data_IF_945920571919
#
_entry.id   IF_945920571919
#
_cell.length_a   1.000
_cell.length_b   1.000
_cell.length_c   1.000
_cell.angle_alpha   90.00
_cell.angle_beta   90.00
_cell.angle_gamma   90.00
#
_symmetry.space_group_name_H-M   'P 1'
#
loop_
_entity.id
_entity.type
_entity.pdbx_description
1 polymer ?
#
# COMPACT_ATOMS: atom_id res chain seq x y z
N UNK A 1 18.61 1.71 -9.36
CA UNK A 1 17.27 0.82 -10.17
C UNK A 1 16.94 2.61 -10.37
N UNK A 2 16.89 3.12 -11.20
CA UNK A 2 15.65 4.02 -11.22
C UNK A 2 14.74 3.64 -11.95
N UNK A 3 13.63 4.04 -11.11
CA UNK A 3 11.77 3.84 -11.60
C UNK A 3 11.76 4.51 -12.93
N UNK A 4 11.13 3.37 -13.67
CA UNK A 4 10.58 3.74 -14.86
C UNK A 4 8.96 3.66 -14.81
N UNK A 5 8.33 4.88 -15.54
CA UNK A 5 6.93 4.76 -14.99
C UNK A 5 6.81 3.62 -16.45
N UNK A 6 6.25 2.60 -16.08
CA UNK A 6 5.72 2.05 -17.47
C UNK A 6 3.71 1.99 -17.06
N UNK A 7 3.36 2.92 -17.66
CA UNK A 7 2.04 2.19 -18.80
C UNK A 7 0.93 1.97 -17.71
N UNK A 8 1.01 3.03 -16.86
CA UNK A 8 -1.02 3.12 -16.71
C UNK A 8 -0.98 4.46 -16.09
N UNK A 9 -0.80 5.35 -17.35
CA UNK A 9 -2.16 6.56 -17.13
C UNK A 9 -3.71 6.36 -17.37
N UNK A 10 -4.45 6.21 -15.95
CA UNK A 10 -5.83 6.26 -15.94
C UNK A 10 -5.53 7.60 -14.97
N UNK A 11 -6.17 8.48 -15.26
CA UNK A 11 -6.24 10.11 -14.43
C UNK A 11 -7.34 9.51 -13.39
N UNK A 12 -7.10 10.00 -12.55
CA UNK A 12 -8.05 10.08 -11.18
C UNK A 12 -9.72 11.39 -11.43
N UNK A 13 -10.21 10.44 -12.20
CA UNK A 13 -12.02 10.48 -12.50
C UNK A 13 -12.13 9.57 -11.22
N UNK A 14 -13.47 9.91 -10.77
CA UNK A 14 -13.79 9.19 -9.33
C UNK A 14 -14.85 8.25 -10.19
N UNK A 15 -13.87 7.00 -10.36
CA UNK A 15 -13.94 5.56 -10.88
C UNK A 15 -13.93 4.76 -10.07
N UNK A 16 -14.59 3.85 -9.97
CA UNK A 16 -14.82 2.68 -9.73
C UNK A 16 -13.29 1.91 -8.97
N UNK A 17 -13.08 1.64 -8.11
CA UNK A 17 -12.12 0.95 -7.53
C UNK A 17 -11.68 0.44 -8.32
N UNK A 18 -10.49 -0.12 -8.88
CA UNK A 18 -9.63 -0.88 -10.18
C UNK A 18 -9.91 -2.36 -8.92
N UNK A 19 -10.10 -3.60 -10.11
CA UNK A 19 -10.16 -4.75 -9.70
C UNK A 19 -8.90 -5.10 -8.97
N UNK A 20 -7.49 -4.99 -9.87
CA UNK A 20 -6.37 -4.99 -9.76
C UNK A 20 -5.40 -4.08 -10.10
N UNK A 21 -4.63 -3.36 -9.23
CA UNK A 21 -3.77 -2.42 -9.11
C UNK A 21 -2.07 -2.74 -8.84
N UNK A 22 -1.13 -2.68 -10.11
CA UNK A 22 0.40 -3.13 -9.97
C UNK A 22 0.67 -1.73 -9.16
N UNK A 23 1.31 -1.89 -7.65
CA UNK A 23 1.94 -0.83 -6.97
C UNK A 23 3.82 -1.16 -7.15
N UNK A 24 4.74 -2.09 -7.40
CA UNK A 24 5.78 -2.21 -7.68
C UNK A 24 5.74 -3.46 -8.13
N UNK A 25 6.84 -3.83 -8.81
CA UNK A 25 7.29 -4.91 -9.48
C UNK A 25 6.94 -6.43 -9.17
N UNK A 26 5.90 -6.27 -7.87
CA UNK A 26 5.76 -7.33 -7.00
C UNK A 26 5.16 -7.40 -6.65
N UNK A 27 4.07 -6.24 -6.15
CA UNK A 27 2.97 -5.66 -4.61
C UNK A 27 1.88 -5.58 -6.06
N UNK A 28 0.84 -6.31 -5.68
CA UNK A 28 -0.35 -5.86 -6.47
C UNK A 28 -1.45 -5.17 -5.29
N UNK A 29 -2.62 -4.60 -5.43
CA UNK A 29 -3.82 -4.14 -4.49
C UNK A 29 -4.58 -4.50 -5.42
N UNK A 30 -5.93 -5.23 -4.90
CA UNK A 30 -6.97 -4.86 -5.56
C UNK A 30 -8.27 -5.19 -4.39
N UNK A 31 -9.20 -5.32 -5.00
CA UNK A 31 -10.20 -5.63 -4.28
C UNK A 31 -10.56 -7.36 -3.53
N UNK A 32 -12.21 -7.66 -3.43
CA UNK A 32 -11.96 -8.99 -3.16
C UNK A 32 -12.12 -10.08 -4.58
N UNK A 33 -13.01 -8.91 -5.52
CA UNK A 33 -13.44 -9.87 -7.06
C UNK A 33 -11.99 -9.95 -7.25
N UNK A 34 -10.82 -9.34 -7.02
CA UNK A 34 -9.29 -9.59 -7.56
C UNK A 34 -8.86 -10.85 -6.77
N UNK A 35 -9.24 -11.13 -5.84
CA UNK A 35 -8.97 -12.25 -4.75
C UNK A 35 -9.47 -13.43 -5.93
N UNK A 36 -10.99 -13.47 -6.12
CA UNK A 36 -11.28 -14.47 -6.73
C UNK A 36 -11.64 -14.80 -7.77
N UNK A 37 -10.75 -13.50 -8.55
CA UNK A 37 -10.48 -14.10 -10.54
C UNK A 37 -9.60 -15.13 -10.72
N UNK A 38 -9.69 -15.88 -11.13
CA UNK A 38 -8.35 -16.57 -11.67
C UNK A 38 -7.48 -15.86 -13.09
N UNK A 39 -8.43 -15.09 -13.80
CA UNK A 39 -8.00 -14.74 -14.83
C UNK A 39 -7.08 -13.47 -14.43
N UNK A 40 -7.53 -12.75 -13.29
CA UNK A 40 -6.81 -11.37 -13.01
C UNK A 40 -5.54 -11.72 -12.22
N UNK A 41 -5.13 -12.76 -11.36
CA UNK A 41 -4.47 -13.90 -10.89
C UNK A 41 -3.73 -14.14 -11.69
N UNK A 42 -3.68 -15.13 -12.74
CA UNK A 42 -2.76 -15.90 -14.03
C UNK A 42 -2.45 -14.43 -15.12
N UNK A 43 -3.22 -13.76 -15.11
CA UNK A 43 -2.58 -12.37 -15.75
C UNK A 43 -1.78 -11.46 -15.50
N UNK A 44 -1.59 -11.75 -14.44
CA UNK A 44 -1.09 -10.97 -13.23
C UNK A 44 0.49 -11.80 -12.69
N UNK A 45 0.07 -12.83 -13.17
CA UNK A 45 0.92 -13.58 -12.85
C UNK A 45 1.42 -13.69 -11.11
N UNK A 46 -0.05 -13.52 -10.28
CA UNK A 46 0.42 -13.69 -9.02
C UNK A 46 0.49 -14.65 -8.40
N UNK A 47 1.48 -15.07 -7.23
CA UNK A 47 1.96 -16.19 -6.91
C UNK A 47 1.16 -16.42 -5.36
N UNK A 48 1.11 -15.17 -4.48
CA UNK A 48 0.32 -15.39 -3.20
C UNK A 48 -0.78 -14.22 -3.40
N UNK A 49 -1.72 -14.75 -2.27
CA UNK A 49 -2.75 -13.94 -1.84
C UNK A 49 -3.08 -13.61 -0.69
N UNK A 50 -2.83 -12.53 0.07
CA UNK A 50 -2.98 -11.81 1.63
C UNK A 50 -4.26 -11.40 1.33
N UNK A 51 -4.94 -11.99 2.23
CA UNK A 51 -6.47 -10.77 2.98
C UNK A 51 -5.40 -10.09 4.40
N UNK A 52 -5.59 -8.56 4.05
CA UNK A 52 -4.95 -7.86 5.32
C UNK A 52 -6.96 -7.34 6.18
N UNK A 53 -7.92 -8.39 5.94
CA UNK A 53 -9.08 -8.43 6.64
C UNK A 53 -8.93 -8.33 7.85
N UNK A 54 -7.76 -9.71 8.08
CA UNK A 54 -7.36 -10.81 9.61
C UNK A 54 -5.81 -9.83 9.86
N UNK A 55 -6.53 -9.38 11.75
CA UNK A 55 -5.21 -8.73 12.44
C UNK A 55 -4.23 -8.89 12.27
N UNK A 56 -3.88 -10.79 12.10
CA UNK A 56 -2.84 -11.53 12.40
C UNK A 56 -2.04 -11.52 11.12
N UNK A 57 -1.99 -11.06 9.93
CA UNK A 57 -1.65 -11.17 8.86
C UNK A 57 -0.99 -9.43 8.86
N UNK A 58 -1.45 -8.45 9.18
CA UNK A 58 -0.74 -6.98 9.82
C UNK A 58 0.61 -6.80 10.59
N UNK A 59 0.55 -8.18 11.65
CA UNK A 59 1.76 -8.35 12.33
C UNK A 59 2.68 -8.75 11.58
N UNK A 60 2.80 -9.88 10.88
CA UNK A 60 3.39 -10.89 10.15
C UNK A 60 3.85 -10.23 8.89
N UNK A 61 2.91 -9.33 8.15
CA UNK A 61 3.34 -8.39 6.92
C UNK A 61 4.49 -7.83 7.60
N UNK A 62 5.08 -7.11 8.62
CA UNK A 62 5.82 -6.29 8.95
C UNK A 62 7.08 -6.93 9.43
N UNK A 63 7.16 -7.99 9.83
CA UNK A 63 7.93 -8.63 10.69
C UNK A 63 8.80 -9.68 9.78
N UNK A 64 8.40 -9.67 8.46
CA UNK A 64 8.68 -10.58 7.35
C UNK A 64 8.02 -11.73 7.48
N UNK A 65 6.88 -11.09 6.16
CA UNK A 65 6.05 -12.36 5.69
C UNK A 65 7.02 -13.27 4.55
N UNK A 66 6.47 -14.71 4.94
CA UNK A 66 7.55 -15.46 4.44
C UNK A 66 6.87 -15.54 2.88
N UNK A 67 5.53 -15.07 2.53
CA UNK A 67 4.82 -15.06 1.57
C UNK A 67 5.58 -14.27 0.00
N UNK A 68 6.56 -13.24 1.10
CA UNK A 68 7.22 -12.20 -0.05
C UNK A 68 8.51 -12.47 -0.12
N UNK A 69 8.73 -13.94 -0.52
CA UNK A 69 9.80 -14.41 -0.93
C UNK A 69 10.46 -13.62 -2.32
N UNK A 70 11.81 -13.18 -2.45
CA UNK A 70 12.10 -12.92 -3.80
C UNK A 70 11.95 -13.35 -5.00
N UNK A 71 11.49 -12.83 -5.92
CA UNK A 71 10.62 -13.09 -7.37
C UNK A 71 9.19 -13.53 -6.91
N UNK A 72 8.44 -13.77 -6.02
CA UNK A 72 6.95 -13.81 -6.25
C UNK A 72 6.22 -12.76 -5.82
N UNK A 73 5.02 -12.65 -6.82
CA UNK A 73 4.17 -11.26 -6.81
C UNK A 73 3.24 -11.61 -5.88
N UNK A 74 2.76 -10.53 -5.20
CA UNK A 74 1.58 -10.98 -3.91
C UNK A 74 0.46 -9.89 -4.85
N UNK A 75 0.01 -10.50 -4.34
CA UNK A 75 -2.05 -9.94 -4.11
C UNK A 75 -2.08 -9.47 -3.11
N UNK A 76 -2.63 -7.97 -2.37
CA UNK A 76 -2.26 -7.54 -1.16
C UNK A 76 -4.39 -7.21 -1.21
N UNK A 77 -5.29 -7.45 -0.51
CA UNK A 77 -6.64 -7.52 -0.49
C UNK A 77 -6.89 -6.86 0.71
N UNK A 78 -8.15 -6.26 1.08
CA UNK A 78 -8.94 -6.14 1.95
C UNK A 78 -10.54 -6.24 1.84
N UNK A 79 -10.82 -6.20 2.82
CA UNK A 79 -13.09 -6.66 2.66
C UNK A 79 -13.26 -5.38 1.40
N UNK A 80 -12.76 -4.06 1.67
CA UNK A 80 -13.15 -2.84 1.41
C UNK A 80 -12.44 -2.67 -0.10
N UNK A 81 -11.17 -3.22 0.43
CA UNK A 81 -10.27 -2.94 -0.88
C UNK A 81 -9.13 -1.52 -0.83
N UNK A 82 -9.80 -0.34 -0.02
CA UNK A 82 -8.73 0.74 0.06
C UNK A 82 -8.69 1.04 1.13
N UNK A 83 -8.52 0.68 2.45
CA UNK A 83 -8.22 0.68 4.24
C UNK A 83 -7.01 0.17 4.35
N UNK A 84 -7.33 -0.90 4.48
CA UNK A 84 -6.21 -1.56 5.27
C UNK A 84 -5.35 -2.28 4.74
N UNK A 85 -5.66 -2.55 2.88
CA UNK A 85 -4.38 -3.09 2.18
C UNK A 85 -3.43 -2.02 1.86
N UNK A 86 -4.17 -1.00 1.57
CA UNK A 86 -2.99 -0.01 0.91
C UNK A 86 -2.17 0.62 1.93
N UNK A 87 -2.81 0.78 3.57
CA UNK A 87 -1.97 0.78 4.75
C UNK A 87 -0.78 0.15 5.04
N UNK A 88 -0.93 -1.43 4.45
CA UNK A 88 -0.43 -2.08 4.83
C UNK A 88 0.63 -1.75 3.52
N UNK A 89 0.87 -2.30 2.16
CA UNK A 89 1.36 -1.79 1.87
C UNK A 89 2.67 -0.60 1.51
N UNK A 90 2.44 0.70 2.16
CA UNK A 90 2.92 2.03 2.92
C UNK A 90 3.79 1.92 4.08
N UNK A 91 3.34 0.81 4.73
CA UNK A 91 4.16 0.64 5.97
C UNK A 91 5.08 -0.50 5.61
N UNK A 92 5.31 -1.09 4.62
CA UNK A 92 5.97 -2.34 4.01
C UNK A 92 6.82 -1.07 3.32
N UNK A 93 6.39 -0.54 2.38
CA UNK A 93 7.62 0.24 1.89
C UNK A 93 8.04 1.22 2.86
N UNK A 94 7.77 1.67 3.49
CA UNK A 94 8.44 2.24 4.91
C UNK A 94 9.97 1.09 5.37
N UNK A 95 9.32 0.37 6.13
CA UNK A 95 10.07 -0.75 6.87
C UNK A 95 11.14 -1.30 5.86
N UNK A 96 10.96 -1.57 4.52
CA UNK A 96 11.55 -2.62 3.45
C UNK A 96 12.18 -1.90 2.64
N UNK A 97 11.60 -1.09 1.88
CA UNK A 97 12.64 0.17 0.78
C UNK A 97 13.09 1.47 1.90
N UNK A 98 12.88 1.46 2.70
CA UNK A 98 13.49 2.44 3.57
C UNK A 98 12.75 4.23 3.03
N UNK A 99 11.50 3.84 2.45
CA UNK A 99 10.64 5.18 1.99
C UNK A 99 10.56 6.19 3.28
N UNK A 100 10.58 7.37 3.08
CA UNK A 100 9.33 8.03 4.08
C UNK A 100 8.20 7.83 3.95
N UNK A 101 7.39 8.17 4.37
CA UNK A 101 5.35 8.17 4.75
C UNK A 101 5.06 8.79 4.03
N UNK A 102 5.14 9.50 3.25
CA UNK A 102 4.97 10.41 2.57
C UNK A 102 4.78 10.67 0.81
N UNK A 103 6.58 9.61 0.59
CA UNK A 103 6.99 9.49 -0.83
C UNK A 103 6.40 7.28 -1.09
N UNK A 104 6.19 6.98 -0.08
CA UNK A 104 5.20 5.69 0.31
C UNK A 104 4.10 5.64 -0.05
N UNK A 105 3.07 6.98 0.56
CA UNK A 105 1.79 7.40 0.28
C UNK A 105 1.48 8.11 -1.04
N UNK A 106 2.65 8.85 -1.19
CA UNK A 106 2.29 9.47 -2.74
C UNK A 106 2.41 7.97 -3.81
N UNK A 107 3.16 7.25 -3.50
CA UNK A 107 3.49 6.30 -5.13
C UNK A 107 2.39 5.34 -4.84
N UNK A 108 1.58 4.91 -4.04
CA UNK A 108 0.39 4.22 -3.75
C UNK A 108 -0.66 4.83 -4.75
N UNK A 109 -0.62 6.54 -3.81
CA UNK A 109 -1.59 7.03 -4.33
C UNK A 109 -2.10 7.50 -5.77
N UNK A 110 -0.92 7.37 -6.60
CA UNK A 110 -0.67 7.64 -8.10
C UNK A 110 -1.14 6.48 -8.50
N UNK A 111 -1.21 5.13 -8.15
CA UNK A 111 -1.81 3.90 -9.16
C UNK A 111 -2.90 2.95 -8.18
N UNK A 112 -3.66 4.01 -7.19
CA UNK A 112 -4.60 3.47 -6.27
C UNK A 112 -5.49 4.36 -5.56
N UNK A 113 -6.71 4.06 -5.57
CA UNK A 113 -7.51 4.91 -4.84
C UNK A 113 -7.46 5.00 -3.41
N UNK A 114 -7.13 6.05 -2.53
CA UNK A 114 -6.68 5.57 -0.53
C UNK A 114 -7.95 6.37 0.22
N UNK A 115 -8.31 5.71 0.57
CA UNK A 115 -9.33 6.09 1.67
C UNK A 115 -8.73 5.69 3.10
N UNK A 116 -7.74 6.20 3.48
CA UNK A 116 -6.92 6.18 4.94
C UNK A 116 -7.44 6.63 6.00
N UNK A 117 -8.18 5.80 7.21
CA UNK A 117 -8.90 6.25 7.91
C UNK A 117 -7.90 7.38 8.88
N UNK A 118 -8.91 7.99 9.73
CA UNK A 118 -7.47 8.52 10.80
C UNK A 118 -7.00 7.67 11.60
N UNK A 119 -7.48 6.85 11.88
CA UNK A 119 -6.87 5.73 13.05
C UNK A 119 -5.60 5.14 12.77
N UNK A 120 -5.27 4.88 11.10
CA UNK A 120 -4.55 4.70 10.57
C UNK A 120 -3.58 5.63 10.22
N UNK A 121 -3.70 6.91 10.37
CA UNK A 121 -2.20 8.01 9.65
C UNK A 121 -1.92 7.63 11.13
N UNK A 122 -2.37 7.84 12.63
CA UNK A 122 -1.50 7.85 13.16
C UNK A 122 -0.48 7.07 13.47
N UNK A 123 -0.75 5.49 13.31
CA UNK A 123 0.01 4.34 13.26
C UNK A 123 1.34 4.42 12.10
N UNK A 124 0.44 5.31 10.91
CA UNK A 124 1.74 5.34 10.23
C UNK A 124 3.06 6.65 10.44
N UNK A 125 2.44 7.59 11.04
CA UNK A 125 3.28 8.55 11.79
C UNK A 125 3.82 8.00 12.68
N UNK A 126 3.32 7.14 13.50
CA UNK A 126 4.52 6.53 15.19
C UNK A 126 5.84 5.61 14.20
N UNK A 127 4.79 4.86 13.02
CA UNK A 127 6.15 3.65 12.55
C UNK A 127 7.08 4.46 11.78
N UNK A 128 7.16 5.95 11.52
CA UNK A 128 7.86 6.81 10.69
C UNK A 128 8.59 7.20 11.92
N UNK A 129 8.71 7.86 12.63
CA UNK A 129 9.04 8.07 14.21
C UNK A 129 10.23 7.18 14.36
N UNK A 130 9.47 5.20 14.60
CA UNK A 130 10.46 4.36 15.10
C UNK A 130 11.52 4.01 14.05
N UNK A 131 11.55 4.50 12.74
CA UNK A 131 12.14 4.08 11.80
C UNK A 131 13.23 5.45 11.94
N UNK A 132 12.79 6.83 11.94
CA UNK A 132 14.00 7.74 12.17
C UNK A 132 14.03 8.50 13.71
N UNK A 133 14.24 7.88 15.21
CA UNK A 133 14.83 8.59 16.16
C UNK A 133 15.63 9.79 15.58
N UNK A 134 15.10 10.65 15.32
CA UNK A 134 16.31 12.03 15.28
C UNK A 134 15.66 13.46 13.84
N UNK A 135 15.31 13.08 13.33
CA UNK A 135 15.16 14.17 11.91
C UNK A 135 13.54 14.71 11.58
N UNK A 136 12.57 14.72 12.42
CA UNK A 136 11.10 15.04 11.81
C UNK A 136 9.95 15.64 13.34
N UNK A 137 9.54 16.60 12.92
CA UNK A 137 8.97 17.32 13.43
C UNK A 137 7.07 16.28 13.27
N UNK A 138 6.81 15.84 14.31
CA UNK A 138 5.78 15.04 14.35
C UNK A 138 4.30 15.94 13.75
N UNK A 139 3.94 17.20 14.50
CA UNK A 139 2.69 18.12 14.51
C UNK A 139 3.40 18.56 12.85
N UNK A 140 4.36 18.64 12.19
CA UNK A 140 4.82 19.31 10.84
C UNK A 140 4.04 18.00 9.90
N UNK A 141 4.69 16.51 10.02
CA UNK A 141 4.47 15.43 9.29
C UNK A 141 2.77 15.10 9.08
N UNK A 142 2.45 14.95 10.65
CA UNK A 142 0.89 14.89 10.65
C UNK A 142 0.10 15.56 9.65
N UNK A 143 0.35 17.17 10.12
CA UNK A 143 0.03 18.25 9.71
C UNK A 143 0.05 18.36 7.51
N UNK A 144 0.86 17.57 7.38
CA UNK A 144 1.60 17.54 5.65
C UNK A 144 0.82 16.49 5.01
N UNK A 145 0.69 15.31 6.41
CA UNK A 145 0.13 13.99 5.69
C UNK A 145 -1.57 14.16 5.87
N UNK A 146 -2.31 14.95 6.67
CA UNK A 146 -3.58 15.29 6.90
C UNK A 146 -4.31 16.43 5.54
N UNK A 147 -3.34 17.60 5.60
CA UNK A 147 -3.32 18.20 4.53
C UNK A 147 -3.50 17.73 3.01
N UNK A 148 -2.37 16.81 2.64
CA UNK A 148 -2.71 15.27 1.18
C UNK A 148 -3.57 14.90 1.27
N UNK A 149 -4.36 14.30 2.67
CA UNK A 149 -5.24 13.15 2.86
C UNK A 149 -6.80 14.00 2.39
N UNK A 150 -7.08 14.68 3.27
CA UNK A 150 -7.88 15.81 2.96
C UNK A 150 -8.73 16.33 1.35
N UNK A 151 -8.09 15.78 0.67
CA UNK A 151 -8.53 15.80 -1.06
C UNK A 151 -8.69 14.96 -1.39
N UNK A 152 -9.41 13.77 -0.52
CA UNK A 152 -8.75 12.19 -1.35
C UNK A 152 -10.30 11.58 -1.16
#
# INVERSE_FOLDING_TARGET
PRWRPSQFLSSPGLGSIPIIAQITDYIYLGNLNAAYSGRALCTNGIDNIIDMSSLVDTQAFLHGNPLMEKGKRVLIHCRDGYSLGPTCVIQYLMVKHSMRLLAAYELVRARYPLKIQECHQDLLVGLEMSLQPGGVNTACLKHSLSRKMAWS
#
